data_IF_000102766293
#
_entry.id   IF_000102766293
#
_cell.length_a   1.000
_cell.length_b   1.000
_cell.length_c   1.000
_cell.angle_alpha   90.00
_cell.angle_beta   90.00
_cell.angle_gamma   90.00
#
_symmetry.space_group_name_H-M   'P 1'
#
loop_
_entity.id
_entity.type
_entity.pdbx_description
1 polymer ?
#
# COMPACT_ATOMS: atom_id res chain seq x y z
N UNK A 1 0.52 20.26 10.94
CA UNK A 1 -0.82 18.70 11.51
C UNK A 1 -0.18 18.37 13.06
N UNK A 2 0.66 18.70 14.21
CA UNK A 2 0.73 18.16 14.98
C UNK A 2 -0.08 19.34 16.44
N UNK A 3 -0.02 20.42 15.92
CA UNK A 3 -0.66 21.78 16.65
C UNK A 3 -2.28 21.55 17.26
N UNK A 4 -2.67 20.90 16.00
CA UNK A 4 -4.52 20.80 15.71
C UNK A 4 -4.39 19.57 17.07
N UNK A 5 -3.90 18.39 17.45
CA UNK A 5 -4.08 17.52 18.18
C UNK A 5 -4.10 17.70 19.81
N UNK A 6 -3.44 19.04 19.84
CA UNK A 6 -3.81 19.48 21.63
C UNK A 6 -5.30 20.23 21.87
N UNK A 7 -6.11 20.19 21.48
CA UNK A 7 -7.36 20.77 21.07
C UNK A 7 -8.52 19.53 21.33
N UNK A 8 -8.22 18.35 20.76
CA UNK A 8 -8.78 16.99 20.51
C UNK A 8 -8.37 16.16 21.93
N UNK A 9 -7.31 16.10 21.55
CA UNK A 9 -6.98 14.80 22.51
C UNK A 9 -5.55 15.88 23.56
N UNK A 10 -6.01 16.42 24.83
CA UNK A 10 -5.37 17.31 25.51
C UNK A 10 -4.60 16.24 26.60
N UNK A 11 -5.41 15.29 27.58
CA UNK A 11 -4.60 14.67 28.28
C UNK A 11 -3.95 13.48 27.56
N UNK A 12 -3.03 12.94 28.19
CA UNK A 12 -2.55 11.21 28.27
C UNK A 12 -3.85 10.35 28.24
N UNK A 13 -4.59 10.46 28.61
CA UNK A 13 -5.77 9.36 28.62
C UNK A 13 -7.07 9.51 27.50
N UNK A 14 -6.54 10.28 27.02
CA UNK A 14 -7.89 10.35 26.03
C UNK A 14 -7.72 10.10 24.54
N UNK A 15 -6.63 9.01 24.34
CA UNK A 15 -6.62 8.62 23.53
C UNK A 15 -6.70 7.06 23.82
N UNK A 16 -6.57 7.04 24.84
CA UNK A 16 -6.43 5.21 25.36
C UNK A 16 -8.42 5.06 25.77
N UNK A 17 -9.07 6.20 26.09
CA UNK A 17 -10.45 6.44 26.56
C UNK A 17 -11.42 6.32 25.49
N UNK A 18 -10.99 6.96 24.59
CA UNK A 18 -11.68 7.06 23.04
C UNK A 18 -12.29 5.88 22.65
N UNK A 19 -13.50 5.38 22.27
CA UNK A 19 -14.02 3.82 22.65
C UNK A 19 -14.31 4.14 21.08
N UNK A 20 -14.31 4.87 20.16
CA UNK A 20 -15.06 5.02 18.84
C UNK A 20 -13.52 4.70 18.50
N UNK A 21 -12.24 5.46 18.24
CA UNK A 21 -11.17 5.07 18.14
C UNK A 21 -10.38 4.06 18.23
N UNK A 22 -10.82 3.17 19.82
CA UNK A 22 -9.98 1.85 19.81
C UNK A 22 -11.20 1.11 18.38
N UNK A 23 -12.08 0.94 18.40
CA UNK A 23 -13.24 0.17 18.13
C UNK A 23 -12.61 0.07 16.04
N UNK A 24 -12.46 1.62 15.99
CA UNK A 24 -11.66 1.91 14.22
C UNK A 24 -10.71 1.31 14.18
N UNK A 25 -9.70 1.14 15.16
CA UNK A 25 -8.08 0.56 15.22
C UNK A 25 -8.65 -1.42 14.99
N UNK A 26 -9.79 -1.50 15.52
CA UNK A 26 -10.24 -3.25 15.90
C UNK A 26 -10.68 -3.31 14.27
N UNK A 27 -11.49 -2.86 14.22
CA UNK A 27 -12.08 -2.97 12.34
C UNK A 27 -11.05 -3.01 11.34
N UNK A 28 -9.99 -2.11 11.40
CA UNK A 28 -8.49 -2.18 10.26
C UNK A 28 -8.17 -3.16 10.96
N UNK A 29 -7.67 -3.83 12.10
CA UNK A 29 -7.00 -5.23 12.30
C UNK A 29 -8.03 -6.85 11.93
N UNK A 30 -9.10 -6.40 12.55
CA UNK A 30 -10.10 -7.92 11.81
C UNK A 30 -9.94 -8.38 10.72
N UNK A 31 -9.82 -9.59 10.46
CA UNK A 31 -9.46 -10.20 9.43
C UNK A 31 -10.38 -9.95 8.25
N UNK A 32 -9.95 -10.21 6.97
CA UNK A 32 -11.36 -9.93 6.20
C UNK A 32 -12.12 -11.41 6.28
N UNK A 33 -11.53 -12.30 6.68
CA UNK A 33 -12.62 -13.23 6.87
C UNK A 33 -14.05 -12.64 7.42
N UNK A 34 -13.83 -12.17 8.60
CA UNK A 34 -15.03 -11.21 9.58
C UNK A 34 -14.63 -10.22 9.33
N UNK A 35 -14.77 -9.61 7.92
CA UNK A 35 -15.91 -8.49 7.67
C UNK A 35 -14.87 -7.33 8.10
N UNK A 36 -13.22 -7.39 8.28
CA UNK A 36 -12.81 -6.19 8.76
C UNK A 36 -11.59 -6.23 7.52
N UNK A 37 -10.21 -5.57 7.55
CA UNK A 37 -9.33 -4.83 6.82
C UNK A 37 -8.32 -6.15 6.97
N UNK A 38 -8.28 -6.87 7.71
CA UNK A 38 -6.85 -7.93 7.81
C UNK A 38 -5.40 -7.04 8.16
N UNK A 39 -5.55 -5.98 8.64
CA UNK A 39 -3.62 -5.65 8.66
C UNK A 39 -3.56 -5.55 10.40
N UNK A 40 -3.30 -6.76 10.14
CA UNK A 40 -2.69 -7.37 11.75
C UNK A 40 -1.39 -6.84 12.15
N UNK A 41 -0.41 -5.96 11.37
CA UNK A 41 0.91 -5.58 11.65
C UNK A 41 0.02 -4.20 12.70
N UNK A 42 -0.65 -3.78 12.70
CA UNK A 42 -1.27 -2.60 13.55
C UNK A 42 -0.86 -3.32 15.16
N UNK A 43 -1.26 -2.10 16.07
CA UNK A 43 -1.34 -2.53 17.60
C UNK A 43 -1.99 -2.82 17.83
N UNK A 44 -2.68 -3.46 19.46
CA UNK A 44 -3.84 -4.01 19.37
C UNK A 44 -4.69 -2.80 19.89
N UNK A 45 -3.92 -1.98 20.36
CA UNK A 45 -4.30 -0.35 21.19
C UNK A 45 -3.65 0.88 21.08
N UNK A 46 -4.26 1.59 20.49
CA UNK A 46 -3.07 2.87 20.66
C UNK A 46 -3.60 3.62 21.96
N UNK A 47 -2.22 3.84 22.47
CA UNK A 47 -2.10 4.42 24.17
C UNK A 47 -1.76 5.79 24.10
N UNK A 48 -1.12 6.83 23.07
CA UNK A 48 -0.68 8.12 23.48
C UNK A 48 -1.10 8.44 21.67
N UNK A 49 -1.14 9.70 21.79
CA UNK A 49 -1.01 10.44 20.69
C UNK A 49 -0.24 10.24 19.66
N UNK A 50 0.95 10.17 20.51
CA UNK A 50 2.27 10.03 18.98
C UNK A 50 1.98 8.49 18.06
N UNK A 51 1.37 7.19 18.86
CA UNK A 51 0.91 6.37 18.13
C UNK A 51 0.11 6.73 17.17
N UNK A 52 -1.18 7.33 17.62
CA UNK A 52 -2.29 7.97 16.56
C UNK A 52 -1.77 8.78 15.01
N UNK A 53 -0.92 9.52 15.95
CA UNK A 53 -0.03 10.54 14.52
C UNK A 53 0.66 10.00 13.63
N UNK A 54 1.51 8.62 14.09
CA UNK A 54 2.12 8.05 13.03
C UNK A 54 1.41 7.21 12.39
N UNK A 55 0.59 6.88 12.76
CA UNK A 55 -0.78 5.80 12.13
C UNK A 55 -0.76 7.20 11.06
N UNK A 56 -1.69 8.11 11.58
CA UNK A 56 -2.71 8.68 10.99
C UNK A 56 -1.65 9.48 9.50
N UNK A 57 -0.39 9.28 9.70
CA UNK A 57 0.43 10.08 8.83
C UNK A 57 0.82 8.74 7.87
N UNK A 58 0.76 7.68 8.23
CA UNK A 58 0.97 6.50 7.34
C UNK A 58 0.00 6.12 6.41
N UNK A 59 -1.12 5.87 6.93
CA UNK A 59 -2.33 6.41 5.97
C UNK A 59 -2.52 7.38 4.89
N UNK A 60 -2.37 8.83 5.15
CA UNK A 60 -2.43 9.79 4.84
C UNK A 60 -1.18 9.84 3.18
N UNK A 61 0.20 9.25 4.36
CA UNK A 61 1.31 9.46 3.17
C UNK A 61 1.23 7.91 1.96
N UNK A 62 0.56 7.04 2.40
CA UNK A 62 -0.10 5.83 1.49
C UNK A 62 -1.03 6.24 0.28
N UNK A 63 -2.23 6.86 1.36
CA UNK A 63 -3.61 7.35 -0.04
C UNK A 63 -3.05 8.36 -0.98
N UNK A 64 -1.97 8.98 -0.62
CA UNK A 64 -1.75 10.76 -1.06
C UNK A 64 0.23 10.56 -2.13
N UNK A 65 1.02 10.94 -1.29
CA UNK A 65 2.14 11.00 -1.45
C UNK A 65 2.73 9.28 -2.54
N UNK A 66 2.61 8.11 -1.75
CA UNK A 66 3.07 7.17 -2.32
C UNK A 66 1.99 6.47 -3.66
N UNK A 67 1.06 6.74 -3.43
CA UNK A 67 -0.22 6.60 -4.96
C UNK A 67 0.66 7.32 -5.74
N UNK A 68 0.51 8.35 -5.38
CA UNK A 68 0.87 9.43 -6.81
C UNK A 68 2.51 9.05 -7.23
N UNK A 69 3.13 8.77 -6.64
CA UNK A 69 4.77 8.38 -6.71
C UNK A 69 5.03 7.52 -7.66
N UNK A 70 3.75 6.56 -7.53
CA UNK A 70 4.02 5.07 -8.53
C UNK A 70 3.15 5.43 -9.44
N UNK A 71 1.40 6.22 -9.45
CA UNK A 71 0.75 6.24 -10.65
C UNK A 71 1.30 7.49 -11.98
N UNK A 72 1.68 8.51 -11.18
CA UNK A 72 2.24 9.79 -12.10
C UNK A 72 3.16 8.66 -13.33
N UNK A 73 4.35 8.24 -12.77
CA UNK A 73 5.23 7.26 -13.71
C UNK A 73 5.07 6.21 -14.66
N UNK A 74 3.51 5.86 -14.21
CA UNK A 74 3.10 4.25 -14.97
C UNK A 74 2.84 4.77 -16.43
N UNK A 75 2.55 5.79 -17.24
CA UNK A 75 2.03 6.15 -18.11
C UNK A 75 3.74 6.28 -18.80
N UNK A 76 4.28 7.06 -18.33
CA UNK A 76 6.05 7.27 -18.88
C UNK A 76 6.51 5.59 -19.12
N UNK A 77 6.77 4.32 -18.00
CA UNK A 77 7.33 3.77 -18.61
C UNK A 77 6.61 2.35 -19.23
N UNK A 78 5.15 2.76 -19.15
CA UNK A 78 4.72 1.51 -19.68
C UNK A 78 4.38 1.73 -21.14
N UNK A 79 4.46 2.85 -21.55
CA UNK A 79 4.05 3.24 -23.40
C UNK A 79 5.19 1.95 -23.95
N UNK A 80 6.33 2.07 -23.48
CA UNK A 80 7.33 1.17 -24.11
C UNK A 80 7.11 -0.05 -23.48
N UNK A 81 6.01 -0.90 -24.25
CA UNK A 81 6.21 -2.48 -24.12
C UNK A 81 7.56 -3.43 -23.65
N UNK A 82 8.27 -3.32 -24.05
CA UNK A 82 9.77 -3.87 -24.05
C UNK A 82 10.14 -3.57 -22.58
N UNK A 83 9.84 -2.64 -22.24
CA UNK A 83 10.57 -1.78 -20.91
C UNK A 83 9.60 -2.28 -19.64
N UNK A 84 8.54 -2.09 -19.95
CA UNK A 84 7.45 -3.00 -19.42
C UNK A 84 6.25 -3.27 -19.11
N UNK A 85 6.82 -5.06 -19.72
CA UNK A 85 5.91 -6.07 -19.91
C UNK A 85 4.23 -6.57 -18.84
N UNK A 86 3.41 -6.20 -19.36
CA UNK A 86 2.16 -6.63 -18.70
C UNK A 86 2.28 -8.30 -18.67
N UNK A 87 1.74 -8.79 -19.32
CA UNK A 87 1.61 -10.77 -19.31
C UNK A 87 3.22 -10.64 -20.30
N UNK A 88 3.90 -11.84 -20.02
CA UNK A 88 4.47 -12.76 -20.54
C UNK A 88 3.54 -13.55 -21.64
N UNK A 89 3.99 -14.00 -22.65
CA UNK A 89 2.77 -14.85 -23.57
C UNK A 89 3.73 -16.11 -23.44
N UNK A 90 4.64 -16.35 -23.30
CA UNK A 90 5.83 -17.61 -23.42
C UNK A 90 6.47 -17.86 -22.31
N UNK A 91 6.63 -19.56 -21.80
CA UNK A 91 7.62 -19.58 -21.10
C UNK A 91 8.85 -19.21 -21.62
N UNK A 92 9.27 -19.09 -19.83
CA UNK A 92 10.77 -18.53 -19.61
C UNK A 92 11.66 -19.48 -20.26
N UNK A 93 13.15 -18.97 -20.50
CA UNK A 93 13.98 -19.70 -21.43
C UNK A 93 15.15 -20.71 -20.48
N UNK A 94 15.12 -21.37 -20.52
CA UNK A 94 15.75 -22.36 -18.92
C UNK A 94 17.51 -22.39 -20.15
N UNK A 95 17.69 -22.19 -21.16
CA UNK A 95 18.90 -22.40 -21.87
C UNK A 95 19.40 -20.97 -22.18
N UNK A 96 20.95 -20.52 -21.93
CA UNK A 96 21.27 -19.58 -22.71
C UNK A 96 21.69 -19.64 -23.65
N UNK A 97 21.65 -18.37 -24.74
CA UNK A 97 21.97 -18.43 -26.15
C UNK A 97 20.68 -18.87 -27.39
N UNK A 98 19.64 -19.30 -26.47
CA UNK A 98 18.18 -20.22 -27.22
C UNK A 98 17.41 -19.17 -27.78
N UNK A 99 17.68 -17.49 -27.29
CA UNK A 99 16.20 -16.84 -27.64
C UNK A 99 16.88 -16.11 -28.90
N UNK A 100 15.78 -16.16 -29.87
CA UNK A 100 16.31 -15.13 -30.92
C UNK A 100 14.90 -13.80 -31.03
N UNK A 101 15.04 -12.86 -31.60
CA UNK A 101 14.31 -11.89 -31.62
C UNK A 101 12.69 -12.08 -32.19
N UNK A 102 12.66 -13.12 -32.68
CA UNK A 102 10.76 -13.89 -32.78
C UNK A 102 10.89 -14.06 -31.33
N UNK A 103 11.45 -14.76 -31.01
CA UNK A 103 10.90 -15.56 -29.52
C UNK A 103 10.73 -14.53 -28.33
N UNK A 104 11.44 -13.24 -28.36
CA UNK A 104 10.91 -12.30 -27.70
C UNK A 104 9.63 -11.15 -28.20
N UNK A 105 9.72 -11.06 -28.86
CA UNK A 105 8.20 -10.44 -29.74
C UNK A 105 7.52 -10.99 -29.77
N UNK A 106 7.25 -12.36 -29.63
CA UNK A 106 6.03 -13.19 -29.27
C UNK A 106 5.81 -13.40 -27.93
N UNK A 107 6.71 -13.25 -26.77
CA UNK A 107 6.64 -13.19 -25.82
C UNK A 107 5.80 -12.13 -25.25
N UNK A 108 5.96 -10.62 -25.97
CA UNK A 108 5.63 -9.44 -25.82
C UNK A 108 4.03 -9.22 -25.73
N UNK A 109 4.25 -9.10 -26.94
CA UNK A 109 2.67 -9.27 -27.56
C UNK A 109 2.00 -10.25 -28.57
N UNK A 110 0.64 -10.49 -28.09
CA UNK A 110 0.15 -11.67 -29.07
C UNK A 110 -0.05 -10.93 -30.78
N UNK A 111 -0.11 -11.50 -31.56
CA UNK A 111 -0.72 -11.09 -33.08
C UNK A 111 -1.84 -12.20 -33.74
#
# INVERSE_FOLDING_TARGET
MRSSWDRYYKTRGDVRQDVELQNWLQALRTPISDGGLGVVSLPERLTNRNQLINLLAQIIFTVGPQHSAIACLQDDYSTFVPNMPGPIYQPLPNVKGTVGEADLSGSLIQN
#
